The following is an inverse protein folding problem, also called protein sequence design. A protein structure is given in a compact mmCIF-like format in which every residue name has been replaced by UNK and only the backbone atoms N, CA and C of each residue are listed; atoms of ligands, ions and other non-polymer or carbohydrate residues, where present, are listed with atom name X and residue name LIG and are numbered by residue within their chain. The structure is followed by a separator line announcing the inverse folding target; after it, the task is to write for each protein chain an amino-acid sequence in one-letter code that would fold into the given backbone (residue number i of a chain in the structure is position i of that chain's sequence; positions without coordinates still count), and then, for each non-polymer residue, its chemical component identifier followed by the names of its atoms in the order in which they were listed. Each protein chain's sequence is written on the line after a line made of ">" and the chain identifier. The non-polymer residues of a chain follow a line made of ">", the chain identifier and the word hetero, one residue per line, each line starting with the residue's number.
data_IF_891339762604
#
_entry.id   IF_891339762604
#
_cell.length_a   1.000
_cell.length_b   1.000
_cell.length_c   1.000
_cell.angle_alpha   90.00
_cell.angle_beta   90.00
_cell.angle_gamma   90.00
#
_symmetry.space_group_name_H-M   'P 1'
#
loop_
_entity.id
_entity.type
_entity.pdbx_description
1 polymer ?
#
# COMPACT_ATOMS: atom_id res chain seq x y z
N UNK A 1 -14.03 10.42 -2.84
CA UNK A 1 -12.66 9.81 -3.00
C UNK A 1 -11.79 10.21 -3.93
N UNK A 2 -10.43 10.71 -3.30
CA UNK A 2 -9.84 11.17 -4.26
C UNK A 2 -9.02 10.49 -5.30
N UNK A 3 -9.03 10.91 -6.55
CA UNK A 3 -8.84 10.47 -7.92
C UNK A 3 -7.17 10.56 -7.37
N UNK A 4 -5.98 9.35 -7.50
CA UNK A 4 -4.46 9.70 -7.48
C UNK A 4 -4.06 9.53 -8.88
N UNK A 5 -3.71 10.13 -9.43
CA UNK A 5 -3.15 10.11 -10.75
C UNK A 5 -1.00 9.16 -10.72
N UNK A 6 -0.86 8.30 -11.17
CA UNK A 6 0.36 7.91 -11.37
C UNK A 6 0.88 7.98 -12.66
N UNK A 7 2.01 8.52 -12.20
CA UNK A 7 2.58 9.11 -13.56
C UNK A 7 4.13 8.13 -14.38
N UNK A 8 3.11 7.14 -15.41
CA UNK A 8 4.51 6.38 -15.99
C UNK A 8 5.48 7.23 -16.03
N UNK A 9 7.03 6.24 -15.93
CA UNK A 9 6.85 4.64 -15.96
C UNK A 9 6.47 4.77 -14.67
N UNK A 10 6.02 3.45 -14.12
CA UNK A 10 5.88 3.21 -12.64
C UNK A 10 6.19 1.69 -12.22
N UNK A 11 6.82 1.40 -11.06
CA UNK A 11 7.22 0.04 -11.00
C UNK A 11 6.03 -0.64 -9.88
N UNK A 12 5.90 -1.99 -9.26
CA UNK A 12 5.15 -2.18 -8.59
C UNK A 12 5.83 -3.14 -7.62
N UNK A 13 6.00 -3.15 -6.13
CA UNK A 13 6.37 -3.80 -5.00
C UNK A 13 5.39 -4.46 -4.33
N UNK A 14 5.17 -5.92 -4.80
CA UNK A 14 4.06 -6.60 -3.75
C UNK A 14 4.64 -7.62 -3.06
N UNK A 15 4.69 -7.58 -1.91
CA UNK A 15 5.47 -8.47 -1.13
C UNK A 15 4.74 -9.63 -0.76
N UNK A 16 3.69 -9.45 -0.98
CA UNK A 16 2.73 -10.64 -0.96
C UNK A 16 2.20 -11.07 0.50
N UNK A 17 2.11 -12.17 1.65
CA UNK A 17 2.00 -12.49 2.73
C UNK A 17 4.22 -12.94 3.43
N UNK A 18 4.84 -12.83 2.56
CA UNK A 18 6.40 -12.46 3.13
C UNK A 18 6.74 -11.74 4.26
N UNK A 19 6.26 -10.75 4.03
CA UNK A 19 6.79 -9.25 5.03
C UNK A 19 5.54 -9.25 5.61
N UNK A 20 5.78 -8.76 7.30
CA UNK A 20 5.03 -8.05 8.04
C UNK A 20 5.57 -7.09 8.79
N UNK A 21 4.55 -5.95 9.56
CA UNK A 21 5.00 -5.46 10.44
C UNK A 21 6.14 -4.51 10.33
N UNK A 22 7.44 -4.33 10.87
CA UNK A 22 9.12 -4.16 10.72
C UNK A 22 9.46 -3.83 9.28
N UNK A 23 9.47 -5.08 9.16
CA UNK A 23 9.71 -5.77 7.77
C UNK A 23 8.92 -5.32 6.35
N UNK A 24 7.87 -4.61 6.56
CA UNK A 24 7.01 -4.35 5.80
C UNK A 24 7.66 -2.49 5.80
N UNK A 25 7.82 -1.92 6.47
CA UNK A 25 8.24 -0.91 6.69
C UNK A 25 9.44 -0.77 5.82
N UNK A 26 10.39 -1.68 6.61
CA UNK A 26 11.96 -1.43 6.03
C UNK A 26 12.16 -1.75 4.44
N UNK A 27 11.24 -2.81 3.77
CA UNK A 27 11.19 -3.05 2.57
C UNK A 27 10.24 -1.27 1.71
N UNK A 28 9.23 -0.98 2.39
CA UNK A 28 8.88 0.33 1.71
C UNK A 28 9.78 1.56 1.42
N UNK A 29 10.74 1.56 2.76
CA UNK A 29 11.98 2.43 2.85
C UNK A 29 12.94 2.35 1.74
N UNK A 30 12.92 1.11 1.62
CA UNK A 30 13.77 1.13 0.22
C UNK A 30 13.39 1.28 -1.05
N UNK A 31 12.16 0.49 -1.04
CA UNK A 31 10.90 1.13 -2.08
C UNK A 31 11.61 2.79 -2.57
N UNK A 32 10.95 3.52 -1.29
CA UNK A 32 10.63 4.85 -1.39
C UNK A 32 12.03 5.33 -1.55
N UNK A 33 13.16 5.02 -1.36
CA UNK A 33 14.85 5.63 -1.59
C UNK A 33 15.14 5.04 -3.06
N UNK A 34 14.82 4.13 -3.61
CA UNK A 34 14.49 3.60 -5.22
C UNK A 34 13.95 4.35 -5.84
N UNK A 35 12.63 5.35 -5.58
CA UNK A 35 11.95 6.06 -5.76
C UNK A 35 12.32 7.21 -6.22
N UNK A 36 12.97 7.58 -5.41
CA UNK A 36 13.51 8.98 -5.21
C UNK A 36 14.74 9.18 -6.47
N UNK A 37 15.58 7.76 -5.86
CA UNK A 37 16.67 7.94 -6.84
C UNK A 37 16.61 8.16 -8.32
N UNK A 38 15.80 7.10 -8.39
CA UNK A 38 15.65 7.11 -10.38
C UNK A 38 14.36 7.87 -10.94
N UNK A 39 13.22 8.00 -9.58
CA UNK A 39 12.36 8.91 -10.48
C UNK A 39 11.14 8.55 -10.92
N UNK A 40 11.39 6.59 -10.92
CA UNK A 40 10.26 6.19 -11.20
C UNK A 40 9.34 6.15 -10.08
N UNK A 41 7.78 6.13 -10.23
CA UNK A 41 6.98 5.76 -9.26
C UNK A 41 6.75 4.69 -8.67
N UNK A 42 6.49 4.29 -7.45
CA UNK A 42 6.67 3.04 -7.05
C UNK A 42 5.22 2.59 -6.39
N UNK A 43 4.24 1.77 -6.74
CA UNK A 43 3.25 1.39 -6.18
C UNK A 43 3.65 0.43 -4.73
N UNK A 44 3.46 0.44 -4.26
CA UNK A 44 3.77 -0.60 -2.65
C UNK A 44 2.49 -1.17 -2.34
N UNK A 45 2.30 -2.71 -2.29
CA UNK A 45 1.18 -3.53 -2.02
C UNK A 45 1.55 -4.21 -0.62
N UNK A 46 1.48 -3.89 0.48
CA UNK A 46 2.15 -4.29 1.57
C UNK A 46 0.62 -5.17 2.31
N UNK A 47 0.92 -6.17 3.05
CA UNK A 47 -0.41 -6.83 3.62
C UNK A 47 -1.44 -5.92 4.11
N UNK A 48 -2.85 -6.09 4.42
CA UNK A 48 -3.78 -5.02 4.56
C UNK A 48 -3.83 -4.80 6.30
N UNK A 49 -3.07 -5.66 7.60
CA UNK A 49 -2.59 -5.74 8.67
C UNK A 49 -1.71 -4.25 8.61
N UNK A 50 -1.05 -4.07 7.70
CA UNK A 50 0.40 -3.29 7.56
C UNK A 50 0.29 -1.78 7.01
N UNK A 51 -0.87 -1.77 6.02
CA UNK A 51 -1.61 -0.44 5.63
C UNK A 51 -1.11 0.73 5.99
N UNK A 52 -1.73 0.81 7.13
CA UNK A 52 -1.46 1.94 7.77
C UNK A 52 -0.44 2.23 8.54
N UNK A 53 0.44 0.94 9.24
CA UNK A 53 1.30 1.38 9.41
C UNK A 53 2.35 1.80 8.39
N UNK A 54 2.87 1.84 7.69
CA UNK A 54 3.12 1.81 6.30
C UNK A 54 3.05 3.13 5.78
N UNK A 55 1.68 3.47 5.76
CA UNK A 55 1.19 4.90 5.42
C UNK A 55 1.73 5.90 6.57
N UNK A 56 1.72 5.59 7.62
CA UNK A 56 2.66 6.62 8.76
C UNK A 56 3.92 6.43 8.62
N UNK A 57 4.79 5.62 7.99
CA UNK A 57 6.59 5.73 8.14
C UNK A 57 6.87 6.13 7.04
N UNK A 58 6.27 5.61 6.21
CA UNK A 58 7.18 5.94 4.80
C UNK A 58 6.39 6.58 3.68
N UNK A 59 6.56 7.62 3.40
CA UNK A 59 6.33 8.83 2.52
C UNK A 59 6.57 8.47 1.32
N UNK A 60 5.83 8.93 0.44
CA UNK A 60 6.50 9.12 -1.31
C UNK A 60 6.32 7.86 -2.04
N UNK A 61 5.29 6.97 -1.81
CA UNK A 61 4.84 5.77 -2.27
C UNK A 61 3.66 5.88 -2.65
N UNK A 62 3.08 4.99 -3.75
CA UNK A 62 1.23 5.07 -3.80
C UNK A 62 1.56 3.43 -3.15
N UNK A 63 0.51 3.56 -2.37
CA UNK A 63 0.23 2.88 -1.28
C UNK A 63 -1.12 2.04 -1.67
N UNK A 64 -1.28 0.95 -2.11
CA UNK A 64 -2.24 -0.23 -2.54
C UNK A 64 -2.61 -1.40 -1.68
N UNK A 65 -4.23 -1.49 -1.34
CA UNK A 65 -4.54 -2.61 -0.68
C UNK A 65 -4.32 -3.92 -1.29
N UNK A 66 -4.03 -5.30 -1.04
CA UNK A 66 -3.86 -6.44 -1.47
C UNK A 66 -5.43 -7.00 -1.89
N UNK A 67 -5.79 -6.73 -1.32
CA UNK A 67 -7.83 -7.27 -1.16
C UNK A 67 -8.80 -5.98 -0.89
N UNK A 68 -10.08 -5.61 -0.85
CA UNK A 68 -10.96 -5.85 -0.22
C UNK A 68 -12.33 -6.15 -0.77
N UNK A 69 -13.12 -6.33 -0.24
CA UNK A 69 -14.59 -6.87 -0.13
C UNK A 69 -15.34 -5.56 -0.91
N UNK A 70 -16.33 -6.29 -1.96
CA UNK A 70 -17.37 -5.04 -2.39
C UNK A 70 -19.07 -5.14 -1.72
N UNK A 71 -18.62 -4.75 -0.02
CA UNK A 71 -19.72 -4.39 0.65
C UNK A 71 -20.36 -3.39 1.54
N UNK A 72 -20.58 -2.94 1.66
CA UNK A 72 -21.63 -1.82 2.20
C UNK A 72 -21.16 -1.75 3.76
N UNK A 73 -20.83 -0.90 4.52
CA UNK A 73 -20.88 -1.03 6.22
C UNK A 73 -21.28 -1.89 6.81
N UNK A 74 -21.59 -2.90 7.65
CA UNK A 74 -22.80 -3.43 8.06
C UNK A 74 -21.65 -4.80 8.56
N UNK A 75 -22.61 -5.89 8.62
CA UNK A 75 -22.10 -6.93 9.31
C UNK A 75 -21.09 -8.22 8.74
N UNK A 76 -20.26 -7.36 8.10
CA UNK A 76 -19.73 -8.44 7.01
C UNK A 76 -18.03 -8.39 7.76
N UNK A 77 -18.65 -8.95 8.92
CA UNK A 77 -16.82 -9.28 9.85
C UNK A 77 -16.04 -10.66 9.36
N UNK A 78 -14.94 -9.94 9.17
CA UNK A 78 -13.79 -10.39 8.47
C UNK A 78 -13.77 -9.74 7.11
N UNK A 79 -14.62 -9.27 6.88
CA UNK A 79 -14.35 -8.70 5.73
C UNK A 79 -13.97 -7.45 5.37
N UNK A 80 -12.92 -6.72 4.34
CA UNK A 80 -12.07 -5.49 4.60
C UNK A 80 -13.03 -4.69 3.52
N UNK A 81 -13.43 -3.63 4.44
CA UNK A 81 -14.18 -2.22 3.65
C UNK A 81 -13.42 -1.69 2.74
N UNK A 82 -14.08 -0.98 1.78
CA UNK A 82 -13.37 -0.27 0.46
C UNK A 82 -13.05 1.30 0.83
N UNK A 83 -14.18 2.05 2.27
CA UNK A 83 -14.70 3.10 2.69
C UNK A 83 -13.23 3.24 4.14
N UNK A 84 -12.52 1.55 4.43
CA UNK A 84 -11.36 1.79 5.53
C UNK A 84 -10.16 1.60 4.93
N UNK A 85 -9.77 1.38 3.15
CA UNK A 85 -8.84 1.31 3.13
C UNK A 85 -8.09 2.66 2.05
N UNK A 86 -9.32 3.79 1.88
CA UNK A 86 -9.27 5.00 0.84
C UNK A 86 -8.41 5.91 1.92
#
# INVERSE_FOLDING_TARGET
>A
MKKMKIKPPFFEVGPKAYFCGERAVELGRVAQAASEETGVSVIYTPQLTDLALVSREVKGLYLCAQHMDPIPMGKGQGSILPEAVK
#
